data_IF_345088004952
#
_entry.id   IF_345088004952
#
_cell.length_a   1.000
_cell.length_b   1.000
_cell.length_c   1.000
_cell.angle_alpha   90.00
_cell.angle_beta   90.00
_cell.angle_gamma   90.00
#
_symmetry.space_group_name_H-M   'P 1'
#
loop_
_entity.id
_entity.type
_entity.pdbx_description
1 polymer ?
#
# COMPACT_ATOMS: atom_id res chain seq x y z
N UNK A 1 10.07 -10.56 -1.40
CA UNK A 1 11.60 -9.26 -1.66
C UNK A 1 11.60 -8.80 -0.36
N UNK A 2 13.52 -9.46 -0.29
CA UNK A 2 13.55 -8.57 0.87
C UNK A 2 13.28 -7.28 0.99
N UNK A 3 12.73 -6.49 2.00
CA UNK A 3 13.12 -5.06 1.75
C UNK A 3 14.47 -4.48 2.66
N UNK A 4 15.01 -3.54 1.98
CA UNK A 4 16.51 -3.21 2.68
C UNK A 4 16.22 -2.55 3.87
N UNK A 5 15.16 -1.49 3.99
CA UNK A 5 14.62 -1.17 5.02
C UNK A 5 13.71 -1.87 6.19
N UNK A 6 13.89 -1.15 7.35
CA UNK A 6 13.14 -1.56 8.88
C UNK A 6 11.96 -1.23 8.44
N UNK A 7 11.52 0.44 8.34
CA UNK A 7 10.76 0.89 8.18
C UNK A 7 10.36 1.48 6.70
N UNK A 8 8.52 0.95 6.50
CA UNK A 8 7.95 1.22 5.16
C UNK A 8 6.38 2.16 5.07
N UNK A 9 6.66 2.88 4.07
CA UNK A 9 5.57 3.78 3.90
C UNK A 9 5.04 3.57 2.76
N UNK A 10 3.47 3.27 2.69
CA UNK A 10 2.99 2.81 1.61
C UNK A 10 1.44 2.76 2.15
N UNK A 11 0.44 1.89 1.27
CA UNK A 11 -0.73 1.71 0.92
C UNK A 11 -0.95 0.80 0.99
N UNK A 12 -2.44 0.12 1.49
CA UNK A 12 -2.38 -1.26 1.77
C UNK A 12 -4.07 -1.44 0.97
N UNK A 13 -4.23 -2.58 0.67
CA UNK A 13 -5.26 -2.77 -0.46
C UNK A 13 -6.55 -3.37 0.84
N UNK A 14 -7.58 -2.44 0.63
CA UNK A 14 -8.76 -2.00 2.12
C UNK A 14 -9.72 -2.65 1.28
N UNK A 15 -10.09 -4.34 1.43
CA UNK A 15 -11.01 -4.94 1.01
C UNK A 15 -12.98 -4.02 1.12
N UNK A 16 -12.43 -3.07 2.72
CA UNK A 16 -13.85 -3.00 2.37
C UNK A 16 -14.31 -1.59 1.80
N UNK A 17 -13.06 -1.20 1.55
CA UNK A 17 -13.37 0.60 0.33
C UNK A 17 -13.54 0.02 -0.61
N UNK A 18 -12.81 -1.15 -1.00
CA UNK A 18 -13.62 -1.98 -2.43
C UNK A 18 -14.32 -2.48 -2.62
N UNK A 19 -14.68 -3.12 -1.77
CA UNK A 19 -16.35 -3.76 -1.41
C UNK A 19 -17.43 -2.55 -1.68
N UNK A 20 -17.42 -1.23 -0.97
CA UNK A 20 -18.23 -0.25 -1.48
C UNK A 20 -17.77 0.36 -2.25
N UNK A 21 -16.71 0.57 -3.30
CA UNK A 21 -16.65 1.67 -4.49
C UNK A 21 -16.70 0.02 -6.17
N UNK A 22 -17.05 -1.11 -5.61
CA UNK A 22 -17.49 -2.62 -6.79
C UNK A 22 -18.29 -3.09 -6.33
N UNK A 23 -19.52 -2.67 -5.06
CA UNK A 23 -20.77 -3.69 -5.19
C UNK A 23 -20.02 -4.97 -4.63
N UNK A 24 -19.30 -5.39 -4.40
CA UNK A 24 -18.77 -6.76 -3.77
C UNK A 24 -18.36 -7.22 -1.93
N UNK A 25 -18.38 -8.18 -1.94
CA UNK A 25 -17.69 -8.68 -0.64
C UNK A 25 -16.74 -8.50 -0.11
N UNK A 26 -16.63 -7.43 0.95
CA UNK A 26 -15.03 -7.88 1.73
C UNK A 26 -14.66 -9.44 1.51
N UNK A 27 -13.15 -9.39 1.48
CA UNK A 27 -12.79 -10.79 1.59
C UNK A 27 -13.24 -12.18 0.02
N UNK A 28 -14.32 -11.40 -0.45
CA UNK A 28 -14.84 -12.40 -1.54
C UNK A 28 -13.53 -12.78 -2.84
N UNK A 29 -13.79 -14.04 -3.18
CA UNK A 29 -12.79 -14.04 -4.32
C UNK A 29 -12.40 -13.02 -5.45
N UNK A 30 -13.42 -12.01 -5.73
CA UNK A 30 -13.74 -11.08 -6.60
C UNK A 30 -12.56 -9.54 -6.06
N UNK A 31 -12.45 -9.81 -4.59
CA UNK A 31 -11.69 -9.10 -3.84
C UNK A 31 -10.03 -9.37 -4.31
N UNK A 32 -9.96 -10.74 -4.51
CA UNK A 32 -8.73 -11.25 -4.85
C UNK A 32 -7.93 -10.71 -6.30
N UNK A 33 -9.09 -10.73 -7.17
CA UNK A 33 -9.32 -10.25 -8.45
C UNK A 33 -8.47 -8.79 -8.44
N UNK A 34 -9.60 -8.24 -7.67
CA UNK A 34 -9.60 -6.73 -7.77
C UNK A 34 -8.15 -5.94 -7.28
N UNK A 35 -7.46 -7.50 -6.12
CA UNK A 35 -6.05 -7.14 -6.03
C UNK A 35 -5.05 -6.94 -6.68
N UNK A 36 -5.41 -8.25 -7.70
CA UNK A 36 -4.57 -8.42 -8.80
C UNK A 36 -4.28 -7.65 -9.70
N UNK A 37 -5.57 -7.04 -10.07
CA UNK A 37 -5.55 -6.41 -11.11
C UNK A 37 -5.63 -4.80 -11.17
N UNK A 38 -5.36 -4.63 -9.43
CA UNK A 38 -4.68 -3.24 -8.94
C UNK A 38 -2.89 -3.37 -8.80
N UNK A 39 -2.29 -4.33 -8.95
CA UNK A 39 -1.10 -4.62 -8.51
C UNK A 39 -0.47 -4.65 -9.92
N UNK A 40 -1.40 -5.77 -11.02
CA UNK A 40 -0.54 -5.59 -11.78
C UNK A 40 -1.20 -4.14 -13.34
N UNK A 41 -1.39 -3.24 -12.45
CA UNK A 41 -2.26 -1.85 -13.38
C UNK A 41 -1.37 -0.98 -12.63
N UNK A 42 -1.25 -0.94 -11.52
CA UNK A 42 0.10 0.24 -11.49
C UNK A 42 1.38 0.01 -12.15
N UNK A 43 2.12 1.04 -13.10
CA UNK A 43 3.16 1.62 -13.43
C UNK A 43 3.96 1.38 -12.39
N UNK A 44 5.12 0.45 -12.98
CA UNK A 44 6.29 0.28 -12.32
C UNK A 44 7.35 1.63 -12.02
N UNK A 45 6.48 2.74 -11.54
CA UNK A 45 7.15 4.44 -11.63
C UNK A 45 8.74 3.71 -10.63
N UNK A 46 9.58 4.90 -11.01
CA UNK A 46 11.05 5.03 -10.51
C UNK A 46 10.61 5.47 -9.19
N UNK A 47 9.53 6.11 -8.43
CA UNK A 47 9.26 6.34 -7.42
C UNK A 47 8.42 5.49 -6.32
N UNK A 48 8.01 4.41 -7.16
CA UNK A 48 7.64 3.18 -6.41
C UNK A 48 8.40 1.77 -6.12
N UNK A 49 9.05 1.88 -4.73
CA UNK A 49 9.70 0.90 -4.38
C UNK A 49 9.27 -0.63 -4.80
N UNK A 50 8.01 -1.02 -5.13
CA UNK A 50 7.69 -2.14 -5.50
C UNK A 50 6.72 -2.35 -4.41
N UNK A 51 5.86 -3.89 -4.74
CA UNK A 51 4.67 -4.54 -3.66
C UNK A 51 5.10 -5.33 -2.36
N UNK A 52 5.32 -4.94 -1.22
CA UNK A 52 5.92 -5.44 -0.30
C UNK A 52 4.53 -6.38 0.53
N UNK A 53 4.96 -6.75 2.11
CA UNK A 53 3.71 -7.43 2.95
C UNK A 53 4.06 -7.27 3.97
N UNK A 54 3.73 -6.49 5.19
CA UNK A 54 3.84 -6.09 6.80
C UNK A 54 3.23 -5.96 7.28
N UNK A 55 3.12 -5.84 8.73
CA UNK A 55 1.99 -5.30 9.92
C UNK A 55 2.91 -3.51 9.87
N UNK A 56 1.57 -3.09 10.46
CA UNK A 56 1.39 -1.96 10.87
C UNK A 56 2.48 -1.36 12.39
N UNK A 57 3.12 -0.44 12.93
CA UNK A 57 3.96 -0.39 13.91
C UNK A 57 2.79 0.17 14.77
N UNK A 58 1.67 0.89 14.93
CA UNK A 58 0.70 0.86 15.87
C UNK A 58 -0.89 0.34 15.26
N UNK A 59 -0.93 -0.60 15.00
CA UNK A 59 -2.19 -1.28 14.68
C UNK A 59 -2.51 -2.71 14.92
N UNK A 60 -3.56 -3.60 14.45
CA UNK A 60 -3.84 -4.61 14.62
C UNK A 60 -3.25 -6.01 14.82
N UNK A 61 -1.83 -5.70 14.62
CA UNK A 61 -0.63 -6.93 14.11
C UNK A 61 -0.86 -7.70 12.86
N UNK A 62 -2.16 -7.28 12.29
CA UNK A 62 -2.23 -8.15 11.40
C UNK A 62 -1.79 -8.05 10.00
N UNK A 63 -0.99 -9.03 9.54
CA UNK A 63 -0.25 -9.00 8.13
C UNK A 63 -1.56 -8.42 6.65
N UNK A 64 -0.49 -7.58 5.93
CA UNK A 64 -1.28 -6.99 4.95
C UNK A 64 -0.44 -6.72 3.40
N UNK A 65 -0.80 -6.85 2.34
CA UNK A 65 -0.49 -6.47 1.17
C UNK A 65 -0.25 -4.39 0.93
N UNK A 66 1.06 -4.52 1.00
CA UNK A 66 1.08 -3.17 0.84
C UNK A 66 1.98 -2.75 -0.63
N UNK A 67 1.10 -1.67 -0.99
CA UNK A 67 2.49 -0.63 -2.48
C UNK A 67 3.15 0.18 -1.51
N UNK A 68 4.33 -0.21 -1.76
CA UNK A 68 5.58 0.75 -0.89
C UNK A 68 6.37 1.92 -2.09
N UNK A 69 6.11 3.05 -1.33
CA UNK A 69 6.31 4.26 -2.39
C UNK A 69 7.59 4.81 -1.05
N UNK A 70 8.58 4.53 0.25
CA UNK A 70 9.72 5.20 0.40
C UNK A 70 9.53 4.12 1.78
N UNK A 71 10.90 4.45 1.90
CA UNK A 71 11.61 3.23 3.09
C UNK A 71 12.15 4.15 3.58
N UNK A 72 12.78 3.67 4.61
CA UNK A 72 13.75 4.26 6.21
C UNK A 72 14.11 2.99 6.80
N UNK A 73 15.22 3.45 7.79
CA UNK A 73 15.78 2.53 8.70
C UNK A 73 15.23 2.87 9.91
N UNK A 74 14.69 4.39 10.12
CA UNK A 74 14.06 5.20 11.20
C UNK A 74 12.34 5.77 10.73
N UNK A 75 11.93 5.43 12.02
CA UNK A 75 10.08 6.00 11.66
C UNK A 75 9.87 7.44 11.52
N UNK A 76 10.90 8.30 12.44
CA UNK A 76 10.79 9.76 12.62
C UNK A 76 11.40 10.61 10.88
N UNK A 77 12.27 10.02 10.58
CA UNK A 77 12.69 10.63 8.75
C UNK A 77 11.66 10.16 7.84
N UNK A 78 11.02 8.91 7.89
CA UNK A 78 9.83 8.37 6.82
C UNK A 78 8.93 9.31 6.88
N UNK A 79 8.38 9.43 8.38
CA UNK A 79 7.12 10.50 9.03
C UNK A 79 7.74 11.95 8.08
N UNK A 80 8.81 12.27 8.72
CA UNK A 80 8.86 13.71 7.75
C UNK A 80 8.88 13.80 6.64
N UNK A 81 8.96 12.90 5.48
CA UNK A 81 8.99 12.63 4.23
C UNK A 81 7.93 13.12 3.54
N UNK A 82 7.42 13.91 2.65
CA UNK A 82 6.35 14.46 2.51
C UNK A 82 5.87 13.44 1.34
N UNK A 83 4.58 13.29 1.59
CA UNK A 83 4.20 12.00 0.40
C UNK A 83 3.12 12.15 -0.34
N UNK A 84 3.92 13.02 -1.76
CA UNK A 84 3.22 13.97 -2.20
C UNK A 84 2.23 13.08 -3.39
N UNK A 85 1.01 13.05 -3.59
CA UNK A 85 0.25 12.18 -4.30
C UNK A 85 -0.17 12.16 -5.19
N UNK A 86 -0.18 14.20 -5.82
CA UNK A 86 -0.53 15.00 -6.27
C UNK A 86 0.55 15.06 -7.51
N UNK A 87 1.88 13.97 -7.40
CA UNK A 87 2.65 14.10 -8.34
C UNK A 87 3.01 12.11 -8.52
N UNK A 88 1.90 11.44 -7.90
CA UNK A 88 2.19 10.14 -8.39
C UNK A 88 1.61 10.06 -9.82
N UNK A 89 1.83 9.17 -10.62
CA UNK A 89 1.21 8.21 -11.63
C UNK A 89 -0.91 8.62 -11.07
N UNK A 90 -1.49 9.17 -12.17
CA UNK A 90 -2.65 9.63 -12.02
C UNK A 90 -3.67 7.82 -11.53
N UNK A 91 -3.26 6.70 -12.51
CA UNK A 91 -3.55 5.38 -11.90
C UNK A 91 -3.32 5.02 -10.30
N UNK A 92 -2.16 5.65 -9.40
CA UNK A 92 -2.26 5.67 -8.28
C UNK A 92 -3.13 5.99 -7.77
N UNK A 93 -3.44 7.19 -7.67
CA UNK A 93 -4.18 8.28 -7.48
C UNK A 93 -5.61 7.53 -7.07
N UNK A 94 -6.00 7.43 -8.72
CA UNK A 94 -7.31 6.45 -8.57
C UNK A 94 -7.25 5.37 -8.09
N UNK A 95 -6.52 4.03 -7.85
CA UNK A 95 -5.98 2.94 -6.94
C UNK A 95 -6.11 3.34 -5.17
N UNK A 96 -5.72 4.82 -5.20
CA UNK A 96 -5.75 4.96 -3.95
C UNK A 96 -7.40 5.80 -3.37
N UNK A 97 -7.96 6.41 -4.22
CA UNK A 97 -9.53 6.77 -4.25
C UNK A 97 -10.46 5.23 -4.45
N UNK A 98 -10.50 4.15 -4.78
CA UNK A 98 -10.89 2.82 -4.80
C UNK A 98 -10.78 1.92 -4.31
N UNK A 99 -9.62 1.66 -3.72
CA UNK A 99 -9.19 0.29 -3.55
C UNK A 99 -8.49 0.20 -2.20
N UNK A 100 -7.36 1.09 -2.18
CA UNK A 100 -6.11 1.08 -1.28
C UNK A 100 -6.56 2.09 0.04
N UNK A 101 -6.25 2.11 1.17
CA UNK A 101 -6.06 3.06 2.32
C UNK A 101 -4.61 3.54 2.68
N UNK A 102 -4.38 4.62 3.48
CA UNK A 102 -3.23 5.10 4.03
C UNK A 102 -2.91 6.57 3.43
N UNK A 103 -1.73 7.14 3.33
CA UNK A 103 -0.46 6.16 3.50
C UNK A 103 -0.10 5.74 4.86
N UNK A 104 0.10 4.55 5.14
CA UNK A 104 0.63 4.25 6.69
C UNK A 104 2.29 4.24 6.40
N UNK A 105 2.89 3.91 8.01
CA UNK A 105 4.25 3.54 8.37
C UNK A 105 4.00 1.72 8.69
N UNK A 106 4.93 1.19 8.34
CA UNK A 106 5.16 -0.15 8.73
C UNK A 106 6.46 -0.88 8.73
N UNK A 107 6.66 -1.73 9.89
CA UNK A 107 7.71 -2.82 10.32
C UNK A 107 8.09 -3.38 8.98
N UNK A 108 9.33 -3.39 8.36
CA UNK A 108 9.13 -4.53 7.28
C UNK A 108 9.78 -5.56 8.65
N UNK A 109 9.96 -7.26 9.08
CA UNK A 109 10.56 -8.19 8.97
C UNK A 109 11.36 -8.90 7.90
N UNK A 110 12.53 -9.03 8.25
CA UNK A 110 13.23 -10.00 7.27
C UNK A 110 12.78 -11.29 6.70
#
# INVERSE_FOLDING_TARGET
>A
MRCRYNFLKGYEFDSVKAASNFDEKPNSPGMDQLLTITVDTIPQERRISGLGSGHRLEGDGKRRFIFVLDGADDKESLEKKPLVIEELDPMIRQATELVLSGPFIYVSDD
#
